data_IF_793336452129
#
_entry.id   IF_793336452129
#
_cell.length_a   1.000
_cell.length_b   1.000
_cell.length_c   1.000
_cell.angle_alpha   90.00
_cell.angle_beta   90.00
_cell.angle_gamma   90.00
#
_symmetry.space_group_name_H-M   'P 1'
#
loop_
_entity.id
_entity.type
_entity.pdbx_description
1 polymer ?
#
# COMPACT_ATOMS: atom_id res chain seq x y z
N UNK A 1 68.60 -42.02 23.99
CA UNK A 1 68.61 -42.46 22.63
C UNK A 1 66.77 -41.58 22.30
N UNK A 2 67.19 -40.00 21.64
CA UNK A 2 65.57 -39.60 21.52
C UNK A 2 65.32 -40.05 20.47
N UNK A 3 63.88 -40.57 20.28
CA UNK A 3 62.84 -40.31 19.09
C UNK A 3 62.41 -39.17 18.23
N UNK A 4 62.21 -39.55 17.31
CA UNK A 4 61.71 -38.18 16.34
C UNK A 4 60.58 -38.50 16.38
N UNK A 5 60.10 -36.93 16.70
CA UNK A 5 58.56 -36.21 16.34
C UNK A 5 58.19 -36.28 14.90
N UNK A 6 57.59 -37.32 14.43
CA UNK A 6 56.82 -36.65 12.91
C UNK A 6 55.96 -35.98 13.28
N UNK A 7 56.58 -34.78 12.37
CA UNK A 7 55.65 -33.44 12.29
C UNK A 7 54.53 -34.13 11.07
N UNK A 8 53.08 -34.10 11.54
CA UNK A 8 52.16 -34.57 10.11
C UNK A 8 51.76 -33.65 9.75
N UNK A 9 51.98 -33.28 8.58
CA UNK A 9 51.69 -32.19 8.34
C UNK A 9 49.83 -32.12 7.31
N UNK A 10 48.80 -31.53 8.11
CA UNK A 10 47.65 -31.66 7.86
C UNK A 10 47.40 -31.13 7.28
N UNK A 11 47.04 -31.42 5.59
CA UNK A 11 46.67 -30.44 4.78
C UNK A 11 44.99 -30.15 5.08
N UNK A 12 44.54 -28.66 4.94
CA UNK A 12 43.49 -28.27 5.51
C UNK A 12 43.46 -27.99 3.77
N UNK A 13 42.16 -28.72 3.25
CA UNK A 13 41.67 -28.42 2.00
C UNK A 13 40.62 -27.27 2.50
N UNK A 14 40.84 -26.37 2.46
CA UNK A 14 39.90 -24.82 2.43
C UNK A 14 38.85 -25.07 0.63
N UNK A 15 38.07 -25.93 1.21
CA UNK A 15 37.20 -26.14 -0.16
C UNK A 15 36.28 -24.39 0.11
N UNK A 16 36.88 -23.47 -0.76
CA UNK A 16 36.26 -22.14 -1.24
C UNK A 16 34.93 -22.58 -1.32
N UNK A 17 33.64 -22.19 -0.54
CA UNK A 17 31.90 -22.29 -1.10
C UNK A 17 31.83 -21.78 -2.15
N UNK A 18 31.65 -23.27 -3.46
CA UNK A 18 31.13 -22.86 -4.42
C UNK A 18 29.79 -21.89 -4.44
N UNK A 19 29.87 -20.50 -4.58
CA UNK A 19 29.00 -19.53 -5.20
C UNK A 19 27.79 -20.53 -6.17
N UNK A 20 26.91 -20.63 -5.31
CA UNK A 20 25.49 -21.00 -5.80
C UNK A 20 25.53 -20.24 -6.81
N UNK A 21 24.68 -20.64 -7.87
CA UNK A 21 24.69 -20.06 -9.11
C UNK A 21 23.06 -19.50 -8.89
N UNK A 22 22.38 -18.42 -8.68
CA UNK A 22 21.62 -18.27 -8.91
C UNK A 22 20.87 -16.88 -10.12
N UNK A 23 19.74 -16.70 -10.24
CA UNK A 23 19.06 -15.42 -11.35
C UNK A 23 18.08 -14.99 -10.23
N UNK A 24 18.40 -13.71 -9.90
CA UNK A 24 17.57 -12.75 -9.11
C UNK A 24 16.60 -12.20 -10.57
N UNK A 25 15.16 -11.66 -10.17
CA UNK A 25 14.18 -10.89 -10.96
C UNK A 25 13.74 -10.16 -10.01
N UNK A 26 14.14 -8.72 -10.65
CA UNK A 26 13.45 -7.37 -9.84
C UNK A 26 12.36 -6.85 -11.04
N UNK A 27 11.03 -6.49 -10.92
CA UNK A 27 9.92 -5.99 -11.34
C UNK A 27 9.45 -4.70 -10.87
N UNK A 28 9.31 -4.03 -11.76
CA UNK A 28 9.00 -2.56 -11.64
C UNK A 28 9.73 -1.39 -11.83
N UNK A 29 9.15 -0.27 -12.21
CA UNK A 29 9.36 1.46 -11.64
C UNK A 29 10.29 2.12 -10.88
N UNK A 30 11.75 1.67 -10.69
CA UNK A 30 12.19 2.71 -9.14
C UNK A 30 12.60 1.80 -8.43
N UNK A 31 13.24 0.55 -8.25
CA UNK A 31 14.23 0.07 -7.41
C UNK A 31 13.64 -0.81 -5.99
N UNK A 32 12.20 -0.18 -6.00
CA UNK A 32 11.61 -1.31 -4.71
C UNK A 32 11.90 -2.57 -5.07
N UNK A 33 12.55 -3.69 -3.95
CA UNK A 33 12.41 -4.72 -3.98
C UNK A 33 10.84 -5.48 -3.74
N UNK A 34 10.15 -5.30 -5.21
CA UNK A 34 8.74 -5.74 -4.68
C UNK A 34 8.47 -7.54 -4.82
N UNK A 35 7.96 -8.57 -4.25
CA UNK A 35 7.46 -9.59 -4.10
C UNK A 35 6.54 -10.16 -4.73
N UNK A 36 5.48 -8.39 -5.34
CA UNK A 36 4.29 -8.62 -5.86
C UNK A 36 4.31 -7.68 -6.42
N UNK A 37 4.43 -7.75 -7.93
CA UNK A 37 3.71 -6.90 -8.81
C UNK A 37 2.14 -6.51 -8.86
N UNK A 38 1.42 -5.34 -8.82
CA UNK A 38 0.17 -5.29 -8.57
C UNK A 38 -0.59 -4.90 -10.19
N UNK A 39 -1.36 -5.27 -10.90
CA UNK A 39 -2.06 -4.05 -11.82
C UNK A 39 -3.78 -4.28 -12.03
N UNK A 40 -3.97 -3.76 -13.08
CA UNK A 40 -5.55 -3.32 -12.77
C UNK A 40 -5.78 -3.41 -14.34
N UNK A 41 -6.85 -3.13 -14.47
CA UNK A 41 -7.99 -3.50 -15.76
C UNK A 41 -6.98 -2.54 -16.29
N UNK A 42 -7.48 -0.98 -16.47
CA UNK A 42 -7.00 -0.29 -16.94
C UNK A 42 -5.31 -0.20 -17.42
N UNK A 43 -4.51 -0.59 -16.32
CA UNK A 43 -3.08 -0.94 -17.13
C UNK A 43 -2.75 -2.15 -17.84
N UNK A 44 -3.89 -3.19 -17.88
CA UNK A 44 -3.78 -4.42 -18.85
C UNK A 44 -3.79 -3.85 -19.92
N UNK A 45 -5.53 -2.99 -20.00
CA UNK A 45 -5.76 -2.38 -21.64
C UNK A 45 -4.62 -1.41 -22.03
N UNK A 46 -4.22 -0.88 -21.62
CA UNK A 46 -3.42 0.51 -21.85
C UNK A 46 -1.95 -0.37 -21.82
N UNK A 47 -1.00 0.37 -23.23
CA UNK A 47 0.07 0.21 -23.80
C UNK A 47 1.28 0.24 -22.58
N UNK A 48 1.22 0.55 -21.44
CA UNK A 48 2.00 0.90 -20.75
C UNK A 48 3.58 -0.30 -20.66
N UNK A 49 4.76 0.05 -20.23
CA UNK A 49 5.94 -1.04 -20.72
C UNK A 49 6.32 -1.22 -19.18
N UNK A 50 6.37 -2.67 -18.84
CA UNK A 50 6.79 -2.73 -17.20
C UNK A 50 8.59 -3.36 -17.63
N UNK A 51 9.51 -2.74 -16.72
CA UNK A 51 10.80 -2.71 -16.94
C UNK A 51 11.36 -3.93 -16.01
N UNK A 52 12.07 -5.18 -16.46
CA UNK A 52 12.44 -6.57 -15.38
C UNK A 52 13.54 -5.88 -15.29
N UNK A 53 14.18 -5.76 -14.31
CA UNK A 53 15.77 -5.92 -14.00
C UNK A 53 16.14 -7.56 -13.57
N UNK A 54 17.20 -7.96 -14.02
CA UNK A 54 17.64 -9.45 -13.43
C UNK A 54 18.90 -9.32 -12.66
N UNK A 55 19.75 -10.05 -12.61
CA UNK A 55 21.34 -10.33 -11.89
C UNK A 55 21.24 -11.90 -11.71
N UNK A 56 22.46 -12.33 -12.94
CA UNK A 56 23.11 -13.52 -12.57
C UNK A 56 23.98 -13.43 -11.80
N UNK A 57 24.22 -14.16 -11.34
CA UNK A 57 25.64 -14.74 -10.36
C UNK A 57 25.73 -15.91 -10.17
N UNK A 58 27.38 -16.62 -10.16
CA UNK A 58 28.11 -17.61 -10.33
C UNK A 58 28.76 -18.41 -11.53
N UNK A 59 27.72 -17.65 -12.72
CA UNK A 59 27.90 -18.01 -13.87
C UNK A 59 29.27 -17.25 -14.50
N UNK A 60 30.34 -18.14 -14.65
CA UNK A 60 31.60 -17.94 -15.15
C UNK A 60 31.54 -17.19 -16.59
N UNK A 61 32.46 -16.35 -16.95
CA UNK A 61 31.94 -16.08 -18.30
C UNK A 61 32.14 -17.04 -19.25
N UNK A 62 31.21 -16.74 -20.06
CA UNK A 62 30.81 -17.97 -21.15
C UNK A 62 29.78 -18.96 -21.02
N UNK A 63 29.67 -19.55 -19.60
CA UNK A 63 28.45 -20.58 -19.38
C UNK A 63 27.01 -20.53 -19.69
N UNK A 64 26.50 -19.27 -19.61
CA UNK A 64 25.05 -19.05 -20.16
C UNK A 64 25.14 -19.93 -21.84
N UNK A 65 23.82 -20.32 -22.22
CA UNK A 65 23.77 -21.33 -23.56
C UNK A 65 22.27 -20.55 -24.13
N UNK A 66 22.46 -18.95 -24.61
CA UNK A 66 21.46 -18.69 -25.18
C UNK A 66 20.63 -17.88 -24.59
N UNK A 67 19.29 -17.14 -24.66
CA UNK A 67 18.69 -16.26 -23.90
C UNK A 67 17.79 -16.92 -22.67
N UNK A 68 17.46 -15.66 -21.95
CA UNK A 68 17.01 -16.40 -20.40
C UNK A 68 15.48 -16.18 -20.90
N UNK A 69 14.09 -16.89 -20.80
CA UNK A 69 13.28 -16.92 -21.00
C UNK A 69 12.27 -15.94 -19.80
N UNK A 70 12.12 -15.11 -19.93
CA UNK A 70 10.80 -14.58 -18.67
C UNK A 70 9.30 -14.81 -18.96
N UNK A 71 8.93 -15.93 -18.01
CA UNK A 71 7.39 -16.16 -17.91
C UNK A 71 6.63 -16.47 -16.75
N UNK A 72 4.99 -16.72 -17.10
CA UNK A 72 4.19 -16.25 -16.28
C UNK A 72 3.73 -17.77 -16.29
N UNK A 73 4.02 -18.09 -14.78
CA UNK A 73 3.07 -19.81 -14.50
C UNK A 73 2.31 -19.46 -13.26
N UNK A 74 1.29 -20.42 -13.07
CA UNK A 74 0.31 -20.90 -12.04
C UNK A 74 0.88 -21.47 -11.06
N UNK A 75 2.38 -21.91 -11.35
CA UNK A 75 2.75 -22.76 -10.17
C UNK A 75 3.39 -22.10 -9.07
N UNK A 76 3.80 -22.66 -7.76
CA UNK A 76 4.02 -22.07 -6.67
C UNK A 76 5.58 -21.70 -6.70
N UNK A 77 6.51 -22.71 -7.34
CA UNK A 77 7.28 -22.34 -7.71
C UNK A 77 7.72 -22.76 -9.15
N UNK A 78 8.91 -22.01 -9.28
CA UNK A 78 9.24 -21.67 -10.79
C UNK A 78 10.00 -23.07 -11.39
N UNK A 79 9.32 -23.56 -12.20
CA UNK A 79 9.83 -25.08 -12.97
C UNK A 79 11.48 -24.65 -13.94
N UNK A 80 12.14 -25.51 -14.14
CA UNK A 80 13.13 -25.37 -15.08
C UNK A 80 12.81 -25.10 -16.35
N UNK A 81 11.99 -25.37 -17.52
CA UNK A 81 11.65 -24.61 -18.60
C UNK A 81 10.42 -24.31 -18.41
N UNK A 82 9.87 -23.41 -18.98
CA UNK A 82 8.31 -23.43 -19.04
C UNK A 82 7.54 -24.35 -19.88
N UNK A 83 6.45 -24.80 -19.19
CA UNK A 83 5.84 -25.59 -20.04
C UNK A 83 5.08 -25.16 -20.53
N UNK A 84 5.51 -24.46 -22.48
CA UNK A 84 4.44 -24.06 -23.08
C UNK A 84 3.50 -24.66 -23.89
N UNK A 85 3.53 -26.17 -23.72
CA UNK A 85 2.56 -26.86 -24.45
C UNK A 85 1.44 -27.64 -24.09
N UNK A 86 1.50 -27.32 -22.25
CA UNK A 86 0.44 -28.02 -21.40
C UNK A 86 0.42 -29.42 -21.50
N UNK A 87 1.44 -30.39 -22.23
CA UNK A 87 1.40 -31.71 -22.52
C UNK A 87 1.28 -32.01 -21.09
N UNK A 88 1.04 -31.99 -19.81
CA UNK A 88 0.75 -32.55 -18.52
C UNK A 88 -0.35 -32.56 -18.08
N UNK A 89 -1.19 -31.66 -18.75
CA UNK A 89 -2.99 -31.43 -18.90
C UNK A 89 -2.30 -30.27 -17.39
N UNK A 90 -1.58 -29.72 -17.50
CA UNK A 90 -1.64 -28.76 -16.31
C UNK A 90 -1.96 -27.20 -17.26
N UNK A 91 -1.95 -26.13 -17.00
CA UNK A 91 -1.70 -24.92 -17.28
C UNK A 91 -0.36 -24.60 -17.96
N UNK A 92 -0.87 -23.84 -19.32
CA UNK A 92 -0.19 -23.48 -20.00
C UNK A 92 0.81 -22.26 -19.76
N UNK A 93 2.40 -22.62 -19.10
CA UNK A 93 3.15 -21.33 -18.81
C UNK A 93 3.43 -20.17 -20.03
N UNK A 94 3.58 -19.00 -19.83
CA UNK A 94 3.38 -18.02 -21.17
C UNK A 94 4.46 -17.19 -20.75
N UNK A 95 5.41 -17.27 -21.73
CA UNK A 95 6.74 -16.76 -21.80
C UNK A 95 6.18 -15.34 -22.67
N UNK A 96 6.77 -14.23 -21.73
CA UNK A 96 6.41 -13.13 -21.63
C UNK A 96 7.58 -12.08 -22.28
N UNK A 97 9.00 -12.70 -22.24
CA UNK A 97 10.07 -11.69 -22.89
C UNK A 97 10.84 -12.86 -22.79
N UNK A 98 12.41 -12.41 -23.51
CA UNK A 98 13.74 -12.95 -23.57
C UNK A 98 14.29 -12.35 -23.38
N UNK A 99 15.29 -12.46 -22.60
CA UNK A 99 16.42 -11.06 -22.39
C UNK A 99 18.09 -12.25 -22.92
N UNK A 100 19.06 -11.41 -23.59
CA UNK A 100 19.72 -12.20 -23.71
C UNK A 100 20.62 -11.72 -22.78
N UNK A 101 21.47 -12.33 -22.06
CA UNK A 101 22.56 -12.35 -21.30
C UNK A 101 24.00 -13.05 -21.10
N UNK A 102 23.72 -13.71 -22.50
CA UNK A 102 25.39 -14.31 -22.89
C UNK A 102 26.56 -13.24 -22.67
N UNK A 103 26.15 -12.37 -22.44
CA UNK A 103 27.22 -10.91 -22.22
C UNK A 103 27.42 -10.43 -21.14
N UNK A 104 26.15 -10.46 -20.29
CA UNK A 104 25.96 -9.55 -19.06
C UNK A 104 25.47 -10.26 -18.26
N UNK A 105 25.90 -9.94 -16.77
CA UNK A 105 25.92 -10.56 -15.53
C UNK A 105 24.36 -9.99 -15.24
N UNK A 106 24.12 -8.30 -15.16
CA UNK A 106 23.02 -7.65 -14.86
C UNK A 106 22.38 -7.13 -16.57
N UNK A 107 21.17 -6.84 -15.72
CA UNK A 107 20.49 -6.34 -17.39
C UNK A 107 19.19 -5.82 -16.97
N UNK A 108 18.66 -5.16 -18.21
CA UNK A 108 17.34 -4.91 -18.02
C UNK A 108 16.46 -5.57 -19.15
N UNK A 109 14.87 -5.65 -19.48
CA UNK A 109 14.28 -5.60 -20.43
C UNK A 109 12.84 -5.12 -19.93
N UNK A 110 11.99 -5.00 -20.86
CA UNK A 110 10.89 -4.29 -21.25
C UNK A 110 9.39 -5.36 -21.41
N UNK A 111 8.72 -5.53 -21.11
CA UNK A 111 7.64 -6.77 -21.29
C UNK A 111 6.48 -5.28 -21.58
N UNK A 112 5.74 -5.45 -22.52
CA UNK A 112 4.67 -4.63 -23.14
C UNK A 112 3.43 -5.48 -21.99
N UNK A 113 2.88 -4.76 -21.97
CA UNK A 113 1.68 -4.98 -20.99
C UNK A 113 0.41 -6.03 -21.76
N UNK A 114 0.63 -5.66 -23.04
CA UNK A 114 -0.25 -6.71 -23.70
C UNK A 114 0.15 -8.05 -24.01
N UNK A 115 1.86 -8.39 -23.18
CA UNK A 115 2.19 -9.89 -23.20
C UNK A 115 1.65 -10.40 -21.81
N UNK A 116 0.99 -9.45 -20.97
CA UNK A 116 0.73 -9.74 -19.16
C UNK A 116 -1.09 -10.65 -19.90
N UNK A 117 -1.91 -10.63 -20.85
CA UNK A 117 -3.17 -10.41 -21.14
C UNK A 117 -2.75 -12.12 -21.41
N UNK A 118 -1.84 -12.65 -21.52
CA UNK A 118 -1.77 -13.64 -22.29
C UNK A 118 -1.50 -14.72 -21.04
N UNK A 119 -0.96 -14.09 -19.71
CA UNK A 119 -1.04 -14.88 -18.46
C UNK A 119 -1.98 -15.98 -18.33
N UNK A 120 -2.10 -17.46 -17.24
CA UNK A 120 -2.27 -18.06 -16.91
C UNK A 120 -4.20 -17.50 -16.36
N UNK A 121 -5.17 -17.45 -16.86
CA UNK A 121 -6.09 -17.17 -15.93
C UNK A 121 -6.62 -16.17 -16.92
N UNK A 122 -6.46 -15.14 -17.45
CA UNK A 122 -6.31 -14.33 -18.67
C UNK A 122 -7.11 -14.26 -20.11
N UNK A 123 -6.55 -15.62 -20.20
CA UNK A 123 -6.59 -16.48 -22.03
C UNK A 123 -6.97 -14.82 -23.00
N UNK A 124 -5.75 -13.63 -22.82
CA UNK A 124 -5.52 -12.70 -23.95
C UNK A 124 -6.47 -11.76 -23.57
N UNK A 125 -7.28 -11.81 -22.39
CA UNK A 125 -8.07 -10.48 -22.08
C UNK A 125 -7.44 -9.87 -21.24
N UNK A 126 -8.41 -8.72 -20.55
CA UNK A 126 -8.62 -8.00 -19.22
C UNK A 126 -9.58 -7.93 -18.64
N UNK A 127 -10.43 -9.09 -18.30
CA UNK A 127 -11.78 -9.39 -17.49
C UNK A 127 -11.76 -8.76 -16.47
N UNK A 128 -12.91 -8.27 -16.73
CA UNK A 128 -13.70 -7.51 -14.94
C UNK A 128 -13.73 -8.39 -13.82
N UNK A 129 -13.66 -7.91 -12.41
CA UNK A 129 -13.90 -8.32 -11.50
C UNK A 129 -13.56 -9.89 -11.20
N UNK A 130 -12.23 -10.06 -11.71
CA UNK A 130 -11.10 -10.73 -11.72
C UNK A 130 -10.12 -10.56 -10.65
N UNK A 131 -9.68 -11.60 -9.84
CA UNK A 131 -7.92 -11.42 -9.26
C UNK A 131 -7.39 -12.36 -9.18
N UNK A 132 -6.55 -12.40 -9.93
CA UNK A 132 -5.14 -13.41 -10.29
C UNK A 132 -3.80 -13.69 -9.74
N UNK A 133 -3.56 -14.37 -9.42
CA UNK A 133 -2.24 -14.21 -9.00
C UNK A 133 -1.37 -15.00 -9.83
N UNK A 134 -0.32 -15.03 -10.31
CA UNK A 134 0.66 -15.86 -10.94
C UNK A 134 2.32 -15.15 -10.58
N UNK A 135 3.33 -16.71 -10.87
CA UNK A 135 4.48 -16.54 -10.72
C UNK A 135 5.33 -15.88 -11.60
N UNK A 136 6.18 -14.69 -12.04
CA UNK A 136 7.19 -14.63 -12.79
C UNK A 136 8.25 -15.41 -12.45
N UNK A 137 8.78 -15.84 -13.50
CA UNK A 137 9.60 -16.64 -13.21
C UNK A 137 10.53 -16.41 -14.73
N UNK A 138 12.22 -16.63 -14.17
CA UNK A 138 12.79 -16.56 -15.02
C UNK A 138 14.01 -18.02 -15.49
N UNK A 139 14.06 -18.42 -16.41
CA UNK A 139 14.86 -19.65 -17.11
C UNK A 139 16.09 -19.53 -17.86
N UNK A 140 17.28 -19.76 -17.70
CA UNK A 140 18.30 -20.17 -18.32
C UNK A 140 19.25 -21.66 -18.33
N UNK A 141 19.03 -22.04 -19.44
CA UNK A 141 20.19 -22.84 -20.11
C UNK A 141 21.78 -22.74 -19.79
N UNK A 142 22.23 -23.63 -18.94
CA UNK A 142 24.01 -22.93 -18.59
C UNK A 142 24.66 -24.16 -19.16
N UNK A 143 25.96 -24.53 -19.38
CA UNK A 143 26.99 -24.97 -19.18
C UNK A 143 27.82 -25.31 -18.11
N UNK A 144 27.37 -26.76 -17.42
CA UNK A 144 27.91 -26.68 -15.68
C UNK A 144 29.47 -26.99 -16.25
N UNK A 145 30.26 -26.64 -14.73
CA UNK A 145 32.10 -26.54 -14.70
C UNK A 145 32.51 -28.17 -15.46
N UNK A 146 32.89 -27.81 -16.83
CA UNK A 146 33.78 -28.84 -16.92
C UNK A 146 32.46 -29.70 -18.30
N UNK A 147 31.44 -29.03 -18.48
CA UNK A 147 30.38 -29.60 -19.71
C UNK A 147 30.79 -29.06 -20.79
N UNK A 148 30.84 -29.44 -22.05
CA UNK A 148 30.35 -29.18 -23.23
C UNK A 148 29.33 -28.76 -23.70
N UNK A 149 28.50 -29.17 -23.30
CA UNK A 149 26.55 -29.24 -23.26
C UNK A 149 25.95 -28.53 -22.61
N UNK A 150 25.11 -27.60 -23.05
CA UNK A 150 23.96 -27.11 -22.42
C UNK A 150 22.79 -27.63 -21.72
N UNK A 151 23.07 -28.30 -21.04
CA UNK A 151 21.76 -29.47 -20.51
C UNK A 151 21.42 -28.79 -19.13
N UNK A 152 22.16 -28.11 -18.47
CA UNK A 152 21.74 -27.81 -17.18
C UNK A 152 21.40 -26.41 -17.04
N UNK A 153 19.66 -26.19 -16.68
CA UNK A 153 19.42 -25.11 -16.05
C UNK A 153 18.98 -24.61 -14.86
N UNK A 154 19.03 -23.37 -15.14
CA UNK A 154 19.03 -22.24 -13.89
C UNK A 154 17.85 -21.76 -13.67
N UNK A 155 16.86 -21.55 -12.67
CA UNK A 155 15.60 -21.07 -13.09
C UNK A 155 15.75 -19.57 -11.89
N UNK A 156 15.52 -18.99 -11.28
CA UNK A 156 14.89 -17.81 -10.30
C UNK A 156 14.64 -18.84 -9.18
N UNK A 157 15.71 -17.85 -8.59
CA UNK A 157 16.02 -17.46 -6.75
C UNK A 157 14.59 -17.62 -6.08
N UNK A 158 14.22 -16.60 -6.48
CA UNK A 158 12.90 -16.06 -5.70
C UNK A 158 11.73 -15.78 -7.12
N UNK A 159 10.40 -16.43 -6.68
CA UNK A 159 9.79 -15.97 -6.99
C UNK A 159 9.00 -14.65 -6.78
N UNK A 160 8.70 -14.09 -7.70
CA UNK A 160 8.40 -12.69 -8.02
C UNK A 160 6.73 -13.01 -8.51
N UNK A 161 5.73 -12.44 -7.72
CA UNK A 161 4.15 -12.52 -8.26
C UNK A 161 3.84 -11.36 -9.02
N UNK A 162 3.10 -12.15 -9.90
CA UNK A 162 2.45 -10.79 -10.87
C UNK A 162 0.58 -10.97 -10.57
N UNK A 163 0.28 -10.08 -10.08
CA UNK A 163 -1.26 -10.03 -9.27
C UNK A 163 -1.90 -9.15 -10.64
N UNK A 164 -2.86 -9.78 -11.03
CA UNK A 164 -3.94 -9.22 -11.99
C UNK A 164 -5.26 -8.66 -11.04
N UNK A 165 -5.44 -7.77 -10.88
CA UNK A 165 -6.51 -7.51 -9.86
C UNK A 165 -7.14 -6.30 -10.47
N UNK A 166 -8.24 -6.64 -10.85
CA UNK A 166 -9.28 -6.18 -11.60
C UNK A 166 -10.80 -6.13 -10.87
N UNK A 167 -10.70 -6.71 -9.41
CA UNK A 167 -11.85 -6.71 -8.36
C UNK A 167 -11.92 -5.67 -7.46
N UNK A 168 -13.20 -4.66 -7.95
CA UNK A 168 -13.35 -3.42 -6.91
C UNK A 168 -13.68 -3.88 -5.45
N UNK A 169 -12.96 -3.01 -4.46
CA UNK A 169 -13.39 -3.42 -3.10
C UNK A 169 -14.61 -3.38 -3.01
N UNK A 170 -14.77 -3.13 -1.66
CA UNK A 170 -16.38 -3.51 -1.09
C UNK A 170 -16.98 -1.75 -0.67
N UNK A 171 -18.05 -1.30 -1.19
CA UNK A 171 -18.37 0.60 -0.52
C UNK A 171 -18.06 0.35 0.89
N UNK A 172 -17.52 1.12 1.61
CA UNK A 172 -17.70 1.84 2.61
C UNK A 172 -19.06 1.82 3.58
N UNK A 173 -18.99 1.39 4.48
CA UNK A 173 -20.58 1.58 5.54
C UNK A 173 -20.08 2.70 6.40
N UNK A 174 -20.93 3.59 6.80
CA UNK A 174 -20.95 5.02 6.94
C UNK A 174 -22.07 5.56 7.61
N UNK A 175 -21.06 6.48 8.84
CA UNK A 175 -22.56 6.86 10.06
C UNK A 175 -22.28 8.29 9.80
N UNK A 176 -23.14 8.98 10.00
CA UNK A 176 -22.98 10.63 10.06
C UNK A 176 -23.54 11.31 10.94
N UNK A 177 -22.97 12.42 11.50
CA UNK A 177 -23.14 13.50 12.80
C UNK A 177 -23.28 14.74 12.28
N UNK A 178 -24.35 15.46 12.46
CA UNK A 178 -24.39 16.47 12.43
C UNK A 178 -24.34 17.48 13.62
N UNK A 179 -23.19 18.67 13.50
CA UNK A 179 -22.84 19.29 14.33
C UNK A 179 -22.95 20.67 14.03
N UNK A 180 -22.49 21.56 15.06
CA UNK A 180 -22.30 23.32 14.60
C UNK A 180 -21.73 23.51 13.27
N UNK A 181 -21.96 23.91 11.90
CA UNK A 181 -21.64 23.93 10.82
C UNK A 181 -20.90 23.17 10.20
N UNK A 182 -21.14 21.49 10.78
CA UNK A 182 -20.01 20.62 10.12
C UNK A 182 -20.84 19.06 9.92
N UNK A 183 -20.33 18.44 9.66
CA UNK A 183 -21.14 17.17 9.55
C UNK A 183 -19.31 16.28 9.66
N UNK A 184 -19.57 15.07 10.96
CA UNK A 184 -18.98 14.53 11.17
C UNK A 184 -19.08 13.01 10.65
N UNK A 185 -18.34 12.54 9.80
CA UNK A 185 -18.09 11.38 9.03
C UNK A 185 -17.40 9.92 9.63
N UNK A 186 -17.72 8.72 10.48
CA UNK A 186 -17.47 7.27 10.58
C UNK A 186 -17.75 6.36 9.45
N UNK A 187 -16.25 6.40 9.06
CA UNK A 187 -16.41 4.94 7.96
C UNK A 187 -16.32 3.15 9.14
N UNK A 188 -17.03 2.30 8.33
CA UNK A 188 -16.81 1.35 9.22
C UNK A 188 -15.52 1.11 8.53
N UNK A 189 -14.51 0.11 8.75
CA UNK A 189 -12.97 -0.67 8.86
C UNK A 189 -13.67 -1.50 7.67
N UNK A 190 -12.86 -1.52 6.37
CA UNK A 190 -13.00 -2.72 5.86
C UNK A 190 -12.10 -3.65 5.92
N UNK A 191 -12.03 -5.43 5.99
CA UNK A 191 -10.80 -6.04 6.18
C UNK A 191 -10.29 -6.19 4.83
N UNK A 192 -10.48 -5.57 3.75
CA UNK A 192 -8.94 -5.59 2.47
C UNK A 192 -8.45 -4.56 2.61
N UNK A 193 -7.34 -4.78 1.82
CA UNK A 193 -6.08 -3.50 1.82
C UNK A 193 -6.74 -2.86 0.84
N UNK A 194 -6.74 -1.54 1.08
CA UNK A 194 -7.30 -0.21 0.59
C UNK A 194 -5.72 0.15 0.65
N UNK A 195 -5.60 1.86 -0.51
CA UNK A 195 -4.88 2.96 -0.78
C UNK A 195 -6.00 3.83 0.13
N UNK A 196 -6.76 4.11 -0.22
CA UNK A 196 -7.85 5.62 0.55
C UNK A 196 -9.54 5.50 0.14
N UNK A 197 -10.22 6.13 1.23
CA UNK A 197 -11.33 6.32 0.87
C UNK A 197 -11.27 7.90 0.19
N UNK A 198 -12.34 8.12 -0.46
CA UNK A 198 -13.25 9.26 -1.40
C UNK A 198 -14.70 9.87 -0.90
N UNK A 199 -14.63 10.56 -0.43
CA UNK A 199 -15.63 11.15 0.23
C UNK A 199 -16.43 12.18 -0.51
N UNK A 200 -17.79 12.32 -1.15
CA UNK A 200 -18.29 13.45 -1.54
C UNK A 200 -19.40 13.87 -0.92
N UNK A 201 -19.67 15.28 -1.12
CA UNK A 201 -21.44 15.86 -0.30
C UNK A 201 -21.81 16.96 -1.42
N UNK A 202 -22.93 16.81 -0.88
CA UNK A 202 -23.93 17.90 -2.15
C UNK A 202 -24.97 18.54 -1.48
N UNK A 203 -25.49 19.94 -0.80
CA UNK A 203 -26.72 19.57 -0.68
C UNK A 203 -27.63 18.91 -1.54
N UNK A 204 -29.16 18.32 -0.37
CA UNK A 204 -29.89 17.85 -0.76
C UNK A 204 -31.18 18.64 -1.68
N UNK A 205 -30.92 18.45 -2.90
CA UNK A 205 -31.48 18.71 -4.12
C UNK A 205 -32.98 19.03 -3.60
N UNK A 206 -33.48 20.67 -3.09
CA UNK A 206 -34.85 20.58 -3.58
C UNK A 206 -36.16 21.09 -4.63
N UNK A 207 -35.44 20.24 -5.42
CA UNK A 207 -35.90 19.90 -7.02
C UNK A 207 -36.15 18.61 -7.67
N UNK A 208 -36.36 18.27 -8.39
CA UNK A 208 -35.96 17.01 -9.31
C UNK A 208 -34.26 16.91 -9.75
N UNK A 209 -33.86 18.28 -10.28
CA UNK A 209 -32.51 18.17 -10.28
C UNK A 209 -31.56 17.24 -9.16
N UNK A 210 -30.59 16.55 -9.71
CA UNK A 210 -29.93 15.69 -9.01
C UNK A 210 -28.97 16.28 -8.06
N UNK A 211 -28.54 15.46 -7.23
CA UNK A 211 -27.48 16.21 -6.41
C UNK A 211 -26.13 16.50 -7.10
N UNK A 212 -25.40 17.95 -6.92
CA UNK A 212 -24.07 18.27 -7.44
C UNK A 212 -22.70 18.05 -6.52
N UNK A 213 -22.33 16.56 -6.89
CA UNK A 213 -21.42 16.53 -5.62
C UNK A 213 -20.23 16.97 -6.07
N UNK A 214 -19.56 17.40 -4.57
CA UNK A 214 -18.25 17.94 -4.38
C UNK A 214 -17.50 17.22 -3.52
N UNK A 215 -15.88 17.25 -4.13
CA UNK A 215 -15.22 16.23 -3.24
C UNK A 215 -14.56 17.07 -1.79
N UNK A 216 -15.00 15.94 -0.78
CA UNK A 216 -14.84 16.79 0.91
C UNK A 216 -13.65 16.50 0.93
N UNK A 217 -13.20 14.85 1.24
CA UNK A 217 -11.88 14.53 1.19
C UNK A 217 -11.40 13.26 0.54
N UNK A 218 -10.49 12.95 0.97
CA UNK A 218 -9.20 11.79 0.32
C UNK A 218 -8.71 11.40 1.98
N UNK A 219 -9.32 10.68 2.10
CA UNK A 219 -8.83 9.94 3.58
C UNK A 219 -8.22 8.60 3.48
N UNK A 220 -7.11 8.62 3.97
CA UNK A 220 -6.20 7.23 4.48
C UNK A 220 -6.92 6.39 4.60
N UNK A 221 -6.53 4.89 4.21
CA UNK A 221 -7.41 3.60 4.19
C UNK A 221 -7.09 3.52 5.67
N UNK A 222 -5.93 3.64 6.47
CA UNK A 222 -6.35 3.51 8.10
C UNK A 222 -7.05 4.45 9.07
N UNK A 223 -7.49 5.65 9.08
CA UNK A 223 -8.37 6.53 9.34
C UNK A 223 -9.63 6.18 8.95
N UNK A 224 -10.64 6.27 9.71
CA UNK A 224 -12.08 6.32 9.91
C UNK A 224 -12.92 7.30 9.79
N UNK A 225 -12.33 8.18 10.15
CA UNK A 225 -13.42 9.27 10.84
C UNK A 225 -12.42 10.87 10.08
N UNK A 226 -13.50 11.33 9.93
CA UNK A 226 -13.24 12.60 8.89
C UNK A 226 -14.47 13.72 8.87
N UNK A 227 -14.33 14.95 8.76
CA UNK A 227 -15.57 16.05 8.73
C UNK A 227 -15.57 17.19 7.90
N UNK A 228 -16.82 17.20 7.59
CA UNK A 228 -16.72 18.29 6.07
C UNK A 228 -17.30 19.72 7.31
N UNK A 229 -16.35 21.08 6.92
CA UNK A 229 -16.81 22.00 8.18
C UNK A 229 -17.50 22.89 6.99
N UNK A 230 -17.59 24.03 7.72
CA UNK A 230 -18.01 25.23 7.16
C UNK A 230 -19.51 24.91 5.97
N UNK A 231 -20.38 24.21 6.33
CA UNK A 231 -21.49 23.70 6.19
C UNK A 231 -22.85 25.10 6.92
N UNK A 232 -23.86 25.30 6.24
CA UNK A 232 -24.59 26.17 6.95
C UNK A 232 -25.92 25.05 7.41
N UNK A 233 -26.17 25.54 8.92
CA UNK A 233 -27.05 25.16 9.70
C UNK A 233 -28.31 24.85 9.18
N UNK A 234 -28.98 23.91 9.70
CA UNK A 234 -30.47 24.06 9.19
C UNK A 234 -30.66 23.51 7.88
N UNK A 235 -29.48 23.10 6.84
CA UNK A 235 -29.39 22.93 5.72
C UNK A 235 -28.85 20.93 5.03
N UNK A 236 -29.91 20.26 4.37
CA UNK A 236 -29.61 18.69 4.55
C UNK A 236 -28.68 18.77 3.50
N UNK A 237 -27.38 18.17 3.85
CA UNK A 237 -26.33 17.13 3.27
C UNK A 237 -26.52 15.93 2.78
N UNK A 238 -26.69 15.39 1.50
CA UNK A 238 -26.04 14.52 1.19
C UNK A 238 -24.38 13.97 1.11
N UNK A 239 -24.22 13.02 1.89
CA UNK A 239 -22.65 12.44 1.66
C UNK A 239 -22.52 10.51 1.21
N UNK A 240 -21.59 10.54 -0.05
CA UNK A 240 -21.60 8.98 -0.29
C UNK A 240 -19.82 9.02 -0.11
N UNK A 241 -19.21 7.86 -0.03
CA UNK A 241 -18.42 7.39 0.14
C UNK A 241 -17.68 6.24 -0.99
N UNK A 242 -16.47 5.86 -1.55
CA UNK A 242 -16.25 5.03 -2.46
C UNK A 242 -14.63 4.21 -1.60
N UNK A 243 -13.94 3.14 -2.02
CA UNK A 243 -12.79 2.93 -1.56
C UNK A 243 -12.30 2.91 -2.37
N UNK A 244 -10.63 2.42 -2.30
CA UNK A 244 -10.27 2.64 -3.80
C UNK A 244 -9.10 1.70 -3.02
N UNK A 245 -9.19 0.55 -3.63
CA UNK A 245 -8.17 -0.70 -3.47
C UNK A 245 -6.56 0.08 -3.73
N UNK A 246 -5.53 -0.81 -3.57
CA UNK A 246 -4.33 -0.62 -3.83
C UNK A 246 -3.65 -0.24 -5.43
N UNK A 247 -4.30 -0.94 -6.22
CA UNK A 247 -3.88 -0.75 -7.55
C UNK A 247 -5.03 0.12 -7.96
N UNK A 248 -5.76 0.95 -7.48
CA UNK A 248 -6.72 2.09 -8.19
C UNK A 248 -8.01 1.63 -8.36
N UNK A 249 -8.21 0.59 -8.64
CA UNK A 249 -9.86 0.12 -8.16
C UNK A 249 -11.19 1.00 -7.32
N UNK A 250 -12.09 1.25 -7.80
CA UNK A 250 -12.97 2.27 -7.17
C UNK A 250 -14.11 1.00 -6.43
N UNK A 251 -14.20 0.99 -5.46
CA UNK A 251 -15.57 0.17 -4.99
C UNK A 251 -16.93 1.23 -5.84
N UNK A 252 -17.08 1.66 -6.01
CA UNK A 252 -17.81 2.57 -6.96
C UNK A 252 -18.81 3.54 -5.21
N UNK A 253 -19.38 4.54 -5.27
CA UNK A 253 -19.74 5.20 -3.96
C UNK A 253 -20.82 4.30 -3.55
N UNK A 254 -20.84 4.05 -2.05
CA UNK A 254 -21.73 3.78 -1.45
C UNK A 254 -23.74 4.16 -1.47
N UNK A 255 -24.75 4.28 -1.13
CA UNK A 255 -26.01 4.59 -1.05
C UNK A 255 -25.93 6.34 -0.71
N UNK A 256 -26.22 7.32 -1.33
CA UNK A 256 -26.07 8.32 0.08
C UNK A 256 -26.77 8.44 1.09
N UNK A 257 -26.20 9.02 2.23
CA UNK A 257 -26.59 9.34 3.82
C UNK A 257 -26.71 10.59 3.98
N UNK A 258 -28.40 11.08 4.57
CA UNK A 258 -28.44 12.31 4.79
C UNK A 258 -27.94 12.77 6.09
N UNK A 259 -27.62 14.04 6.27
CA UNK A 259 -27.08 14.60 7.40
C UNK A 259 -27.55 15.69 7.29
N UNK A 260 -28.03 17.24 8.67
CA UNK A 260 -28.38 18.39 8.81
C UNK A 260 -27.27 18.56 10.01
N UNK A 261 -26.65 20.21 9.56
CA UNK A 261 -25.78 20.50 11.11
C UNK A 261 -26.75 21.26 11.33
N UNK A 262 -26.58 21.18 12.85
CA UNK A 262 -27.59 22.21 14.03
C UNK A 262 -26.65 23.25 14.57
N UNK A 263 -26.70 23.77 14.85
CA UNK A 263 -26.40 25.41 15.75
C UNK A 263 -26.04 24.60 17.13
N UNK A 264 -24.83 24.70 17.27
CA UNK A 264 -25.24 24.76 18.64
C UNK A 264 -24.91 25.88 19.74
N UNK A 265 -25.87 25.62 20.44
CA UNK A 265 -26.16 27.42 21.22
C UNK A 265 -25.04 27.14 22.17
N UNK A 266 -24.07 26.55 22.57
CA UNK A 266 -23.15 26.55 23.89
C UNK A 266 -23.78 26.28 25.03
N UNK A 267 -22.73 26.33 25.83
CA UNK A 267 -22.78 25.86 27.28
C UNK A 267 -23.79 26.55 28.00
N UNK A 268 -23.37 28.34 27.52
CA UNK A 268 -24.53 29.42 27.97
C UNK A 268 -25.86 29.30 27.03
N UNK A 269 -25.76 28.97 26.06
CA UNK A 269 -27.28 29.16 25.55
C UNK A 269 -27.88 27.85 26.46
N UNK A 270 -27.59 26.51 26.40
CA UNK A 270 -28.15 25.72 26.99
C UNK A 270 -28.58 26.07 28.64
N UNK A 271 -28.10 26.76 29.12
CA UNK A 271 -27.68 26.99 31.02
C UNK A 271 -29.01 27.59 30.52
N UNK A 272 -29.18 29.27 29.80
CA UNK A 272 -30.57 29.96 29.39
C UNK A 272 -31.91 29.35 29.46
N UNK A 273 -31.58 28.01 28.42
CA UNK A 273 -32.97 27.40 27.61
C UNK A 273 -33.07 26.81 28.71
N UNK A 274 -32.17 26.17 29.83
CA UNK A 274 -33.07 25.44 30.96
C UNK A 274 -33.30 26.05 32.03
N UNK A 275 -33.46 27.35 32.01
CA UNK A 275 -34.12 28.68 32.79
C UNK A 275 -32.98 29.03 34.35
N UNK A 276 -31.67 28.70 34.02
CA UNK A 276 -30.45 28.96 34.07
C UNK A 276 -30.38 30.53 34.39
N UNK A 277 -30.22 31.24 35.54
CA UNK A 277 -29.80 32.91 35.20
C UNK A 277 -28.35 32.72 35.61
N UNK A 278 -27.42 33.69 35.43
CA UNK A 278 -26.43 34.47 35.76
C UNK A 278 -26.64 35.44 37.39
N UNK A 279 -26.91 34.39 37.92
CA UNK A 279 -26.68 35.25 39.26
C UNK A 279 -25.01 35.64 39.41
N UNK A 280 -24.64 36.43 39.27
CA UNK A 280 -23.03 36.62 40.07
C UNK A 280 -22.47 36.26 39.15
N UNK A 281 -22.04 37.16 38.40
CA UNK A 281 -20.69 37.54 37.90
C UNK A 281 -20.07 38.41 39.05
N UNK A 282 -19.05 38.15 39.45
CA UNK A 282 -18.37 39.03 40.27
C UNK A 282 -18.19 39.88 39.86
N UNK A 283 -19.07 40.75 40.11
CA UNK A 283 -18.57 42.21 39.47
C UNK A 283 -17.87 42.74 40.93
N UNK A 284 -16.77 42.69 40.59
CA UNK A 284 -16.10 44.42 41.74
C UNK A 284 -16.46 45.88 41.04
N UNK A 285 -17.53 45.63 41.46
CA UNK A 285 -17.49 46.86 42.11
C UNK A 285 -17.06 47.73 42.70
N UNK A 286 -16.13 48.55 41.62
CA UNK A 286 -15.24 49.03 42.28
C UNK A 286 -15.99 50.36 44.21
N UNK A 287 -16.37 49.36 44.61
CA UNK A 287 -15.85 49.48 46.29
C UNK A 287 -14.38 49.67 46.72
N UNK A 288 -14.03 51.03 46.73
CA UNK A 288 -12.68 51.10 47.57
C UNK A 288 -12.97 50.77 48.94
N UNK A 289 -12.30 49.06 48.89
CA UNK A 289 -12.17 48.53 50.11
C UNK A 289 -10.68 48.91 50.28
N UNK A 290 -10.37 49.56 51.63
CA UNK A 290 -8.94 49.67 51.86
C UNK A 290 -8.11 48.28 52.30
N UNK A 291 -7.12 48.05 51.52
CA UNK A 291 -6.32 46.58 51.21
C UNK A 291 -6.20 46.55 52.52
N UNK A 292 -6.63 46.05 53.04
CA UNK A 292 -6.60 44.78 54.45
C UNK A 292 -5.04 44.06 54.21
N UNK A 293 -4.96 43.45 53.10
CA UNK A 293 -4.19 42.36 52.46
C UNK A 293 -2.35 42.41 52.24
N UNK A 294 -2.72 44.33 52.24
CA UNK A 294 -1.23 44.91 52.07
C UNK A 294 -0.45 44.39 53.28
N UNK A 295 -1.39 44.69 54.68
CA UNK A 295 -0.39 44.84 55.98
C UNK A 295 -0.47 43.16 56.40
N UNK A 296 -0.63 42.06 56.05
CA UNK A 296 0.23 40.82 55.99
C UNK A 296 1.30 40.59 55.36
N UNK A 297 1.31 41.05 53.74
CA UNK A 297 2.71 40.81 53.31
C UNK A 297 3.55 41.27 53.67
N UNK A 298 3.86 42.69 54.64
CA UNK A 298 4.80 42.90 54.95
C UNK A 298 5.29 42.70 56.08
N UNK A 299 4.45 41.99 57.00
CA UNK A 299 4.75 41.14 58.28
C UNK A 299 5.68 40.07 57.93
N UNK A 300 5.01 39.46 57.07
CA UNK A 300 5.71 38.40 56.40
C UNK A 300 7.12 38.39 56.08
N UNK A 301 7.58 39.24 55.32
CA UNK A 301 8.39 39.82 54.44
C UNK A 301 9.42 40.51 56.27
N UNK A 302 8.56 40.78 57.45
CA UNK A 302 9.57 41.07 58.17
C UNK A 302 9.91 40.17 59.31
N UNK A 303 9.22 39.25 59.61
CA UNK A 303 9.97 37.98 60.12
C UNK A 303 10.73 36.94 59.39
N UNK A 304 10.42 37.32 57.70
CA UNK A 304 11.43 36.32 57.11
C UNK A 304 12.89 36.57 56.92
N UNK A 305 12.94 38.21 57.12
CA UNK A 305 14.43 38.78 57.11
C UNK A 305 15.41 38.38 58.48
N UNK A 306 14.35 38.11 59.96
CA UNK A 306 15.73 37.97 61.06
C UNK A 306 15.97 36.33 61.33
N UNK A 307 15.98 35.88 60.54
CA UNK A 307 16.28 34.17 60.39
C UNK A 307 17.11 33.55 59.32
N UNK A 308 17.90 34.96 59.49
CA UNK A 308 19.38 34.68 58.64
C UNK A 308 20.52 35.21 59.57
#
# INVERSE_FOLDING_TARGET
MPTPLRAGLVLLCLSSPALAQQISLNFGSGGANLTTFPFNQNQCNTNVKYTVTWTASGLGSGNACGNTQIFVTNSQSCPDTPNTTGADGGTQDVVIGTIDINTIATGSGSIPAQNLRDMPGLGGSCPDGVDITNSICASLSYRATGSTSCDSNLTSSTTLNLRYDAKPPVPPGMTLLGQDSKIVIQLDPLGETLDHYEIQYAEAPSNDAGPIWRQAANLEATKTSTSITGLNNGVEYLVQAQSIDEVSNPSGYNTPQSATPQASNGFWGEYKDAGGHELGGCSVADAAVPSVFGALGVLVALVGRRRR
#
